data_IF_470360604453
#
_entry.id   IF_470360604453
#
_cell.length_a   1.000
_cell.length_b   1.000
_cell.length_c   1.000
_cell.angle_alpha   90.00
_cell.angle_beta   90.00
_cell.angle_gamma   90.00
#
_symmetry.space_group_name_H-M   'P 1'
#
loop_
_entity.id
_entity.type
_entity.pdbx_description
1 polymer ?
#
# COMPACT_ATOMS: atom_id res chain seq x y z
N UNK A 1 2.49 -9.81 -16.71
CA UNK A 1 0.96 -10.04 -16.11
C UNK A 1 -0.21 -9.36 -16.54
N UNK A 2 -1.29 -10.23 -16.81
CA UNK A 2 -2.17 -9.89 -17.00
C UNK A 2 -3.53 -10.43 -15.93
N UNK A 3 -4.74 -10.31 -16.07
CA UNK A 3 -6.16 -10.01 -15.54
C UNK A 3 -5.97 -11.48 -14.95
N UNK A 4 -5.84 -12.23 -15.61
CA UNK A 4 -5.68 -14.26 -14.94
C UNK A 4 -4.69 -14.94 -14.72
N UNK A 5 -3.27 -13.92 -14.50
CA UNK A 5 -1.78 -13.86 -14.04
C UNK A 5 -1.35 -12.44 -13.41
N UNK A 6 -1.76 -12.18 -12.23
CA UNK A 6 -1.77 -11.21 -11.35
C UNK A 6 -0.13 -11.60 -10.86
N UNK A 7 0.55 -10.34 -11.02
CA UNK A 7 2.14 -10.73 -10.20
C UNK A 7 2.11 -10.79 -8.61
N UNK A 8 2.91 -11.53 -8.39
CA UNK A 8 2.84 -12.22 -6.84
C UNK A 8 2.70 -10.99 -6.08
N UNK A 9 3.13 -9.57 -6.15
CA UNK A 9 2.65 -8.17 -5.92
C UNK A 9 0.98 -8.21 -5.33
N UNK A 10 0.29 -7.72 -6.94
CA UNK A 10 -0.61 -7.65 -6.86
C UNK A 10 -2.01 -9.05 -6.70
N UNK A 11 -1.43 -10.13 -6.25
CA UNK A 11 -1.90 -11.18 -6.10
C UNK A 11 -1.95 -11.15 -4.55
N UNK A 12 -0.77 -10.55 -3.57
CA UNK A 12 -1.09 -10.07 -2.36
C UNK A 12 -1.96 -9.00 -2.20
N UNK A 13 -1.96 -7.79 -2.98
CA UNK A 13 -2.67 -7.29 -2.81
C UNK A 13 -4.25 -7.62 -2.81
N UNK A 14 -5.05 -8.34 -3.67
CA UNK A 14 -6.07 -9.42 -4.26
C UNK A 14 -6.33 -10.25 -2.81
N UNK A 15 -5.31 -10.85 -2.52
CA UNK A 15 -5.90 -11.33 -0.86
C UNK A 15 -6.53 -10.58 0.28
N UNK A 16 -5.88 -9.28 -0.04
CA UNK A 16 -6.89 -8.59 1.72
C UNK A 16 -7.59 -8.26 1.34
N UNK A 17 -8.29 -8.15 -0.75
CA UNK A 17 -9.14 -7.43 -0.53
C UNK A 17 -10.51 -7.98 0.13
N UNK A 18 -11.22 -7.89 1.10
CA UNK A 18 -12.61 -7.84 1.64
C UNK A 18 -13.72 -8.41 0.50
N UNK A 19 -14.52 -9.07 0.74
CA UNK A 19 -15.70 -9.39 -0.09
C UNK A 19 -16.26 -7.72 0.15
N UNK A 20 -16.85 -7.29 -0.95
CA UNK A 20 -17.37 -5.99 -1.53
C UNK A 20 -18.15 -5.86 -2.68
N UNK A 21 -18.92 -5.08 -2.59
CA UNK A 21 -20.27 -4.59 -3.75
C UNK A 21 -19.76 -4.00 -4.44
N UNK A 22 -19.03 -2.94 -4.37
CA UNK A 22 -18.13 -1.81 -4.89
C UNK A 22 -16.25 -2.02 -4.63
N UNK A 23 -15.67 -1.53 -5.74
CA UNK A 23 -13.98 -1.34 -5.47
C UNK A 23 -13.81 -0.22 -6.22
N UNK A 24 -12.92 0.54 -5.91
CA UNK A 24 -11.94 1.86 -6.69
C UNK A 24 -10.75 1.29 -6.92
N UNK A 25 -10.42 1.33 -7.69
CA UNK A 25 -8.88 1.10 -7.74
C UNK A 25 -7.86 1.89 -8.58
N UNK A 26 -7.50 3.00 -7.85
CA UNK A 26 -6.66 4.37 -7.87
C UNK A 26 -5.50 4.19 -8.77
N UNK A 27 -5.14 4.44 -9.99
CA UNK A 27 -4.31 4.56 -10.65
C UNK A 27 -3.91 2.92 -11.22
N UNK A 28 -4.65 2.62 -12.04
CA UNK A 28 -4.89 0.94 -12.12
C UNK A 28 -3.72 0.80 -13.01
N UNK A 29 -3.38 -0.47 -12.90
CA UNK A 29 -1.85 -1.11 -13.66
C UNK A 29 -3.14 -2.10 -14.84
N UNK A 30 -3.47 -1.21 -15.76
CA UNK A 30 -4.16 -1.53 -16.99
C UNK A 30 -5.57 -2.58 -16.23
N UNK A 31 -6.70 -1.89 -15.35
CA UNK A 31 -7.23 -2.32 -14.41
C UNK A 31 -7.42 -4.26 -14.20
N UNK A 32 -6.09 -4.77 -14.04
CA UNK A 32 -6.13 -6.24 -13.92
C UNK A 32 -6.70 -6.50 -12.38
N UNK A 33 -6.42 -5.73 -11.61
CA UNK A 33 -6.32 -6.03 -10.06
C UNK A 33 -7.72 -6.03 -10.05
N UNK A 34 -8.93 -5.17 -10.74
CA UNK A 34 -10.54 -5.15 -10.11
C UNK A 34 -10.84 -6.53 -11.52
N UNK A 35 -10.16 -6.14 -12.76
CA UNK A 35 -11.24 -7.34 -13.15
C UNK A 35 -10.73 -8.64 -12.90
N UNK A 36 -9.50 -9.41 -12.25
CA UNK A 36 -8.81 -10.42 -11.59
C UNK A 36 -10.25 -10.65 -9.93
N UNK A 37 -10.49 -9.88 -9.32
CA UNK A 37 -11.40 -9.38 -8.33
C UNK A 37 -12.50 -10.00 -8.92
N UNK A 38 -13.27 -9.16 -10.18
CA UNK A 38 -14.38 -9.53 -10.34
C UNK A 38 -15.27 -10.91 -10.66
N UNK A 39 -13.77 -11.63 -11.43
CA UNK A 39 -14.12 -12.94 -12.26
C UNK A 39 -13.90 -14.15 -11.02
N UNK A 40 -12.87 -13.74 -9.82
CA UNK A 40 -12.87 -14.33 -8.67
C UNK A 40 -14.51 -14.17 -7.97
N UNK A 41 -15.38 -13.46 -8.24
CA UNK A 41 -16.56 -13.01 -7.21
C UNK A 41 -16.32 -12.45 -5.98
N UNK A 42 -14.80 -11.91 -5.84
CA UNK A 42 -14.51 -11.12 -4.72
C UNK A 42 -15.60 -9.85 -4.78
N UNK A 43 -16.07 -9.20 -6.13
CA UNK A 43 -16.50 -7.51 -5.81
C UNK A 43 -17.79 -8.29 -6.60
N UNK A 44 -18.27 -7.07 -6.72
CA UNK A 44 -19.82 -6.78 -7.91
C UNK A 44 -19.27 -5.74 -8.89
N UNK A 45 -19.14 -4.83 -9.09
CA UNK A 45 -18.54 -4.11 -8.85
C UNK A 45 -17.27 -3.29 -9.24
N UNK A 46 -16.87 -2.67 -10.73
CA UNK A 46 -15.50 -1.75 -10.08
C UNK A 46 -15.40 -0.32 -10.52
N UNK A 47 -14.35 0.38 -10.06
CA UNK A 47 -13.76 1.75 -10.73
C UNK A 47 -12.40 1.52 -11.04
N UNK A 48 -11.95 1.51 -11.97
CA UNK A 48 -10.52 2.01 -12.77
C UNK A 48 -10.34 3.10 -12.34
N UNK A 49 -9.75 4.32 -11.72
CA UNK A 49 -9.26 5.56 -11.93
C UNK A 49 -7.71 5.65 -12.91
N UNK A 50 -8.00 6.71 -13.11
CA UNK A 50 -6.45 6.73 -13.87
C UNK A 50 -6.06 8.31 -14.29
N UNK A 51 -5.43 9.21 -14.15
CA UNK A 51 -4.97 10.02 -13.99
C UNK A 51 -4.83 11.01 -15.50
N UNK A 52 -4.21 9.71 -16.34
CA UNK A 52 -3.70 10.32 -17.79
C UNK A 52 -4.88 9.44 -19.01
N UNK A 53 -4.83 10.07 -19.78
CA UNK A 53 -6.04 9.83 -20.98
C UNK A 53 -4.94 8.51 -21.90
N UNK A 54 -3.85 8.18 -21.48
CA UNK A 54 -3.00 7.04 -22.25
C UNK A 54 -3.06 5.65 -21.23
N UNK A 55 -3.06 5.55 -20.38
CA UNK A 55 -3.65 4.70 -19.09
C UNK A 55 -4.93 4.43 -18.91
N UNK A 56 -5.95 5.02 -19.10
CA UNK A 56 -7.70 5.46 -18.93
C UNK A 56 -7.86 4.48 -20.47
N UNK A 57 -7.29 4.87 -21.43
CA UNK A 57 -7.75 4.30 -22.85
C UNK A 57 -7.25 2.63 -22.75
N UNK A 58 -5.90 2.73 -22.05
CA UNK A 58 -5.55 1.05 -21.95
C UNK A 58 -6.59 -0.10 -20.93
N UNK A 59 -6.92 0.83 -19.73
CA UNK A 59 -7.92 0.21 -18.59
C UNK A 59 -9.25 -0.35 -19.60
N UNK A 60 -9.64 0.96 -20.61
CA UNK A 60 -11.43 0.98 -21.06
C UNK A 60 -11.07 -0.21 -22.37
N UNK A 61 -9.71 -0.45 -23.03
CA UNK A 61 -9.74 -1.31 -23.97
C UNK A 61 -9.03 -2.96 -23.47
N UNK A 62 -8.96 -2.69 -22.37
CA UNK A 62 -8.65 -4.05 -21.75
C UNK A 62 -10.42 -4.56 -20.84
N UNK A 63 -10.96 -3.41 -20.41
CA UNK A 63 -12.66 -3.77 -19.54
C UNK A 63 -13.00 -4.37 -21.23
N UNK A 64 -13.70 -3.56 -21.88
CA UNK A 64 -13.81 -4.07 -23.18
C UNK A 64 -13.63 -5.50 -24.00
N UNK A 65 -12.07 -5.87 -24.11
CA UNK A 65 -11.47 -6.86 -24.31
C UNK A 65 -12.14 -7.95 -23.29
N UNK A 66 -12.32 -7.91 -21.96
CA UNK A 66 -12.42 -8.70 -21.06
C UNK A 66 -14.35 -9.08 -21.30
N UNK A 67 -14.94 -8.18 -21.52
CA UNK A 67 -16.60 -7.91 -21.95
C UNK A 67 -17.01 -7.65 -20.12
N UNK A 68 -16.15 -6.88 -19.44
CA UNK A 68 -16.93 -6.69 -18.27
C UNK A 68 -17.20 -4.99 -18.47
N UNK A 69 -17.91 -4.57 -19.30
CA UNK A 69 -18.83 -3.11 -19.27
C UNK A 69 -19.47 -2.54 -18.53
N UNK A 70 -20.18 -3.92 -18.26
CA UNK A 70 -21.28 -3.70 -17.33
C UNK A 70 -21.18 -3.33 -15.81
N UNK A 71 -20.33 -3.76 -15.39
CA UNK A 71 -19.86 -3.80 -13.73
C UNK A 71 -18.74 -3.28 -13.58
N UNK A 72 -17.64 -3.41 -14.96
CA UNK A 72 -16.52 -1.80 -14.52
C UNK A 72 -16.46 -1.05 -15.29
N UNK A 73 -16.07 -0.13 -14.93
CA UNK A 73 -15.82 1.40 -15.34
C UNK A 73 -14.29 1.52 -15.35
N UNK A 74 -13.29 2.43 -16.22
CA UNK A 74 -12.64 3.24 -16.35
C UNK A 74 -13.12 4.59 -16.29
N UNK A 75 -12.25 5.56 -15.56
CA UNK A 75 -12.70 7.06 -14.73
C UNK A 75 -11.05 8.02 -15.14
N UNK A 76 -11.24 9.26 -15.79
CA UNK A 76 -10.29 10.00 -15.56
C UNK A 76 -10.48 11.22 -14.30
N UNK A 77 -9.66 11.39 -13.76
CA UNK A 77 -9.40 11.82 -12.93
C UNK A 77 -8.19 11.38 -11.31
N UNK A 78 -7.74 12.99 -11.21
CA UNK A 78 -6.89 12.79 -9.67
C UNK A 78 -7.18 12.08 -8.22
N UNK A 79 -6.22 10.92 -8.46
CA UNK A 79 -6.55 10.21 -6.90
C UNK A 79 -8.05 9.70 -6.69
N UNK A 80 -8.74 10.36 -5.68
CA UNK A 80 -10.10 9.90 -5.16
C UNK A 80 -10.93 10.48 -6.00
N UNK A 81 -10.52 11.70 -6.78
CA UNK A 81 -11.84 12.85 -7.29
C UNK A 81 -12.45 11.74 -8.60
N UNK A 82 -11.98 10.53 -8.86
CA UNK A 82 -12.81 9.24 -10.02
C UNK A 82 -14.42 8.99 -9.20
N UNK A 83 -13.95 8.82 -7.59
CA UNK A 83 -15.18 8.08 -6.77
C UNK A 83 -16.30 9.48 -7.17
N UNK A 84 -17.48 9.16 -7.17
CA UNK A 84 -18.73 9.90 -6.45
C UNK A 84 -19.74 9.71 -5.32
N UNK A 85 -20.28 10.42 -4.70
CA UNK A 85 -21.09 9.56 -3.50
C UNK A 85 -21.75 8.63 -3.63
N UNK A 86 -22.38 8.48 -4.96
CA UNK A 86 -23.45 7.49 -5.62
C UNK A 86 -22.93 6.53 -6.05
N UNK A 87 -21.82 6.42 -5.91
CA UNK A 87 -20.96 5.03 -6.06
C UNK A 87 -20.81 4.19 -4.92
N UNK A 88 -21.23 4.57 -3.64
CA UNK A 88 -20.98 3.34 -2.85
C UNK A 88 -20.23 2.59 -2.89
N UNK A 89 -18.65 3.63 -2.73
CA UNK A 89 -17.35 2.75 -2.81
C UNK A 89 -16.87 1.76 -1.33
N UNK A 90 -17.53 0.45 -1.36
CA UNK A 90 -16.54 0.02 0.07
C UNK A 90 -15.41 -0.13 0.35
N UNK A 91 -14.82 -0.22 -0.94
CA UNK A 91 -13.11 -1.11 -1.31
C UNK A 91 -12.09 0.37 -1.61
N UNK A 92 -11.62 0.86 -1.35
CA UNK A 92 -10.22 1.69 -2.26
C UNK A 92 -9.05 0.77 -2.49
N UNK A 93 -8.42 0.64 -3.17
CA UNK A 93 -6.77 0.21 -3.05
C UNK A 93 -6.54 1.46 -4.04
N UNK A 94 -5.09 1.26 -3.74
CA UNK A 94 -4.11 2.39 -3.46
C UNK A 94 -2.83 1.69 -3.67
N UNK A 95 -2.18 1.00 -4.94
CA UNK A 95 -1.30 0.03 -4.97
C UNK A 95 -0.21 0.57 -6.37
N UNK A 96 1.44 0.60 -5.56
CA UNK A 96 2.66 0.79 -6.55
C UNK A 96 3.02 2.05 -6.18
N UNK A 97 2.35 2.46 -5.44
CA UNK A 97 2.99 4.24 -4.78
C UNK A 97 3.60 4.67 -4.12
N UNK A 98 4.50 5.67 -4.37
CA UNK A 98 5.24 6.54 -3.12
C UNK A 98 4.13 6.54 -1.68
N UNK A 99 4.82 6.26 -0.66
CA UNK A 99 4.12 6.34 0.60
C UNK A 99 3.71 7.78 0.37
N UNK A 100 4.14 9.05 0.05
CA UNK A 100 4.28 10.17 0.18
C UNK A 100 3.05 10.47 -0.91
N UNK A 101 2.80 10.16 -1.76
CA UNK A 101 1.77 10.57 -2.77
C UNK A 101 0.11 9.31 -2.55
N UNK A 102 -0.01 8.41 -1.42
CA UNK A 102 -0.51 7.67 -1.17
C UNK A 102 -0.90 8.53 -0.14
N UNK A 103 -0.12 8.85 0.97
CA UNK A 103 -1.06 10.16 1.63
C UNK A 103 -1.67 10.90 1.13
N UNK A 104 -0.96 11.78 0.25
CA UNK A 104 -1.51 12.99 -0.44
C UNK A 104 -2.91 12.65 -0.93
N UNK A 105 -2.66 11.87 -2.21
CA UNK A 105 -4.36 11.48 -2.70
C UNK A 105 -5.61 11.04 -1.43
N UNK A 106 -5.06 10.12 -0.29
CA UNK A 106 -5.70 10.27 0.61
C UNK A 106 -6.43 11.51 1.72
N UNK A 107 -5.60 12.66 1.56
CA UNK A 107 -6.00 13.80 2.06
C UNK A 107 -6.83 14.45 1.35
N UNK A 108 -6.23 14.46 -0.12
CA UNK A 108 -7.01 15.53 -1.01
C UNK A 108 -8.60 14.88 -0.79
N UNK A 109 -8.37 13.33 -1.27
CA UNK A 109 -10.26 12.78 -0.77
C UNK A 109 -10.59 12.54 0.00
N UNK A 110 -10.36 13.51 0.87
CA UNK A 110 -11.06 12.71 2.32
C UNK A 110 -12.38 12.85 2.17
N UNK A 111 -13.14 14.06 1.61
CA UNK A 111 -14.65 14.09 1.60
C UNK A 111 -15.13 12.54 0.97
N UNK A 112 -14.06 11.85 0.07
CA UNK A 112 -14.78 10.78 -0.94
C UNK A 112 -14.52 9.86 0.47
N UNK A 113 -14.29 9.69 1.60
CA UNK A 113 -14.20 9.08 2.46
C UNK A 113 -15.43 8.83 3.96
N UNK A 114 -16.02 10.02 3.46
CA UNK A 114 -17.13 9.78 4.06
C UNK A 114 -18.01 8.70 4.03
N UNK A 115 -18.37 7.43 3.91
CA UNK A 115 -18.73 6.36 3.41
C UNK A 115 -18.13 4.98 4.48
N UNK A 116 -16.85 5.86 4.80
CA UNK A 116 -15.76 4.75 5.80
C UNK A 116 -15.23 3.46 4.80
N UNK A 117 -14.86 3.79 3.73
CA UNK A 117 -14.17 2.37 3.06
C UNK A 117 -13.18 1.81 3.16
N UNK A 118 -12.76 0.41 3.15
CA UNK A 118 -11.56 -0.05 3.39
C UNK A 118 -10.69 0.17 2.72
N UNK A 119 -9.34 0.17 2.82
CA UNK A 119 -8.17 0.69 2.43
C UNK A 119 -7.24 -0.29 2.58
N UNK A 120 -6.56 -0.39 0.77
CA UNK A 120 -6.11 -1.85 0.59
C UNK A 120 -4.75 -0.43 -0.04
N UNK A 121 -3.87 -0.38 0.77
CA UNK A 121 -2.80 0.22 0.60
C UNK A 121 -1.72 -0.49 0.23
N UNK A 122 -0.67 -0.54 -0.96
CA UNK A 122 0.55 -0.94 -0.87
C UNK A 122 1.78 0.17 -1.15
N UNK A 123 2.36 0.87 -0.59
CA UNK A 123 3.25 1.59 -1.13
C UNK A 123 4.38 1.08 -1.22
N UNK A 124 5.14 1.27 -2.25
CA UNK A 124 6.52 1.11 -2.75
C UNK A 124 7.79 1.81 -1.69
N UNK A 125 7.44 2.41 -1.32
CA UNK A 125 8.31 3.19 0.04
C UNK A 125 7.73 3.92 1.01
N UNK A 126 8.57 4.65 2.28
CA UNK A 126 7.79 5.26 2.84
C UNK A 126 6.79 4.49 3.52
N UNK A 127 6.43 3.39 3.80
CA UNK A 127 5.49 2.70 4.41
C UNK A 127 4.74 3.16 6.00
N UNK A 128 5.56 3.69 6.92
CA UNK A 128 5.82 4.17 7.99
C UNK A 128 5.02 5.77 7.94
N UNK A 129 5.24 6.57 7.08
CA UNK A 129 4.26 7.31 6.52
C UNK A 129 2.58 6.96 6.45
N UNK A 130 2.67 6.32 5.76
CA UNK A 130 0.92 5.44 5.27
C UNK A 130 0.28 5.34 6.57
N UNK A 131 1.38 4.27 7.49
CA UNK A 131 1.05 4.24 8.88
C UNK A 131 0.54 5.19 9.69
N UNK A 132 1.41 6.36 9.98
CA UNK A 132 1.24 7.48 10.10
C UNK A 132 -0.29 8.05 10.30
N UNK A 133 -0.14 8.19 8.84
CA UNK A 133 -2.00 8.98 7.82
C UNK A 133 -3.03 8.15 8.38
N UNK A 134 -2.76 6.69 8.50
CA UNK A 134 -3.76 5.87 9.18
C UNK A 134 -4.54 5.70 10.09
N UNK A 135 -3.22 5.94 11.10
CA UNK A 135 -2.92 6.59 12.86
C UNK A 135 -4.14 7.66 13.00
N UNK A 136 -3.95 8.76 12.44
CA UNK A 136 -4.19 10.03 12.49
C UNK A 136 -5.31 10.46 11.59
N UNK A 137 -6.13 9.17 11.07
CA UNK A 137 -7.64 9.01 10.64
C UNK A 137 -8.06 8.38 10.63
N UNK A 138 -8.12 7.58 12.02
CA UNK A 138 -9.20 6.75 12.33
C UNK A 138 -9.17 5.72 11.90
N UNK A 139 -8.25 5.21 11.25
CA UNK A 139 -7.86 3.87 10.43
C UNK A 139 -7.10 3.05 11.18
N UNK A 140 -7.71 1.58 11.36
CA UNK A 140 -7.27 0.91 12.11
C UNK A 140 -6.73 -0.10 11.30
N UNK A 141 -5.12 -0.38 11.26
CA UNK A 141 -4.35 -1.91 10.46
C UNK A 141 -5.42 -2.80 10.74
N UNK A 142 -6.12 -3.74 10.09
CA UNK A 142 -6.31 -5.24 10.24
C UNK A 142 -5.74 -6.07 9.76
N UNK A 143 -4.84 -6.06 8.66
CA UNK A 143 -3.93 -6.93 7.95
C UNK A 143 -2.62 -6.40 7.35
N UNK A 144 -1.87 -6.92 7.33
CA UNK A 144 -0.58 -7.00 6.82
C UNK A 144 -0.06 -8.05 5.78
N UNK A 145 0.11 -7.78 4.76
CA UNK A 145 1.45 -8.69 4.08
C UNK A 145 2.73 -8.16 3.43
N UNK A 146 3.80 -9.15 3.23
CA UNK A 146 5.17 -8.81 2.99
C UNK A 146 5.36 -9.95 1.78
N UNK A 147 5.63 -9.35 0.98
CA UNK A 147 6.32 -10.16 -0.27
C UNK A 147 7.35 -9.65 -1.25
N UNK A 148 8.01 -10.66 -1.34
CA UNK A 148 9.03 -10.32 -2.34
C UNK A 148 9.06 -11.15 -3.62
N UNK A 149 9.20 -9.67 -4.91
CA UNK A 149 9.12 -10.08 -5.82
C UNK A 149 9.74 -9.58 -7.40
N UNK A 150 10.21 -10.13 -7.92
CA UNK A 150 11.38 -9.69 -8.82
C UNK A 150 12.82 -8.98 -7.62
N UNK A 151 12.78 -9.60 -7.14
CA UNK A 151 14.07 -9.03 -5.87
C UNK A 151 13.79 -7.93 -5.02
N UNK A 152 12.54 -7.41 -5.41
CA UNK A 152 12.18 -6.16 -4.32
C UNK A 152 11.34 -6.71 -2.91
N UNK A 153 10.88 -5.81 -2.10
CA UNK A 153 9.98 -6.19 -1.62
C UNK A 153 8.66 -5.47 -0.98
N UNK A 154 7.61 -5.58 -1.25
CA UNK A 154 6.40 -5.03 -1.06
C UNK A 154 5.53 -5.24 0.32
N UNK A 155 5.47 -4.52 0.98
CA UNK A 155 4.06 -3.97 2.24
C UNK A 155 2.84 -4.36 1.50
N UNK A 156 1.71 -4.71 1.66
CA UNK A 156 0.60 -4.09 1.59
C UNK A 156 -0.30 -4.17 2.73
N UNK A 157 -1.02 -3.40 3.62
CA UNK A 157 -1.82 -2.93 4.58
C UNK A 157 -3.51 -3.06 4.02
N UNK A 158 -4.50 -3.69 4.71
CA UNK A 158 -5.98 -3.38 5.18
C UNK A 158 -6.25 -2.60 6.29
N UNK A 159 -6.72 -1.50 5.88
CA UNK A 159 -6.75 -0.30 6.95
C UNK A 159 -8.59 -0.64 7.12
N UNK A 160 -9.17 -0.59 8.11
CA UNK A 160 -10.59 -0.20 8.04
C UNK A 160 -11.34 0.87 9.77
N UNK A 161 -11.84 1.84 9.04
CA UNK A 161 -12.07 2.79 9.46
C UNK A 161 -12.52 2.49 11.15
N UNK A 162 -12.31 2.69 12.40
CA UNK A 162 -12.78 2.71 13.22
C UNK A 162 -13.14 4.13 14.54
N UNK A 163 -14.32 3.93 15.31
CA UNK A 163 -14.36 5.34 15.83
C UNK A 163 -13.20 5.02 17.25
N UNK A 164 -12.83 4.23 17.87
CA UNK A 164 -12.03 4.15 18.63
C UNK A 164 -10.41 4.52 18.00
N UNK A 165 -9.39 5.65 19.04
CA UNK A 165 -8.17 6.14 18.57
C UNK A 165 -7.58 5.16 19.07
N UNK A 166 -6.83 5.01 17.08
CA UNK A 166 -5.84 4.16 17.29
C UNK A 166 -4.31 4.67 17.50
N UNK A 167 -3.86 3.54 18.38
CA UNK A 167 -2.21 4.29 18.83
C UNK A 167 -0.99 3.63 18.50
N UNK A 168 -0.33 3.55 17.05
CA UNK A 168 1.03 2.32 17.20
C UNK A 168 1.79 2.97 17.85
N UNK A 169 2.71 2.09 18.64
CA UNK A 169 4.00 2.27 18.90
C UNK A 169 5.21 3.24 17.55
N UNK A 170 6.41 3.72 17.84
CA UNK A 170 7.62 3.86 17.18
C UNK A 170 7.38 2.76 16.21
N UNK A 171 7.79 1.31 16.51
CA UNK A 171 8.39 -0.15 16.39
C UNK A 171 7.00 -0.56 15.35
N UNK A 172 5.95 -0.14 15.69
CA UNK A 172 4.53 -1.03 14.34
C UNK A 172 4.58 -0.13 13.39
N UNK A 173 4.91 1.89 13.70
CA UNK A 173 4.96 2.60 12.46
C UNK A 173 5.90 2.36 11.11
N UNK A 174 7.13 1.56 12.12
CA UNK A 174 8.40 1.28 11.13
C UNK A 174 8.45 -0.15 10.62
N UNK A 175 7.76 -1.03 11.22
CA UNK A 175 7.76 -2.32 10.41
C UNK A 175 6.74 -3.14 10.85
N UNK A 176 5.37 -2.44 10.94
CA UNK A 176 4.57 -3.03 10.27
C UNK A 176 4.21 -3.69 12.17
N UNK A 177 2.80 -3.38 12.59
CA UNK A 177 1.78 -3.96 13.94
C UNK A 177 1.80 -5.61 13.37
N UNK A 178 1.12 -5.92 12.08
CA UNK A 178 1.34 -7.59 11.90
C UNK A 178 2.63 -8.01 11.56
N UNK A 179 3.21 -7.51 10.63
CA UNK A 179 4.66 -7.98 9.97
C UNK A 179 5.76 -8.02 11.19
N UNK A 180 5.40 -7.28 12.23
CA UNK A 180 6.83 -7.69 13.38
C UNK A 180 6.30 -8.68 14.05
N UNK A 181 4.71 -8.81 14.86
CA UNK A 181 4.37 -9.97 15.26
C UNK A 181 4.49 -11.39 14.37
N UNK A 182 4.63 -11.43 12.97
CA UNK A 182 4.66 -12.38 12.42
C UNK A 182 6.01 -12.69 12.69
N UNK A 183 7.04 -11.89 12.12
CA UNK A 183 8.06 -11.83 11.70
C UNK A 183 8.75 -13.11 10.98
N UNK A 184 7.96 -13.10 9.63
CA UNK A 184 8.32 -14.16 8.69
C UNK A 184 9.71 -14.10 7.57
N UNK A 185 9.97 -15.33 7.25
CA UNK A 185 11.31 -15.38 6.77
C UNK A 185 11.41 -13.94 5.60
N UNK A 186 10.86 -13.52 5.05
CA UNK A 186 10.76 -12.24 3.95
C UNK A 186 11.01 -11.64 4.75
N UNK A 187 10.24 -10.92 5.98
CA UNK A 187 10.68 -10.14 7.12
C UNK A 187 11.57 -9.32 7.74
N UNK A 188 12.48 -10.90 8.00
CA UNK A 188 14.00 -11.22 8.48
C UNK A 188 14.25 -10.75 6.75
N UNK A 189 14.24 -11.72 5.77
CA UNK A 189 14.96 -10.94 4.96
C UNK A 189 14.89 -9.25 4.39
N UNK A 190 14.38 -8.99 4.12
CA UNK A 190 13.93 -7.20 4.14
C UNK A 190 14.96 -6.82 5.13
N UNK A 191 14.59 -6.95 6.21
CA UNK A 191 15.37 -5.88 7.31
C UNK A 191 16.78 -6.72 7.57
N UNK A 192 17.00 -7.73 7.24
CA UNK A 192 18.71 -8.28 7.01
C UNK A 192 19.25 -7.19 6.19
N UNK A 193 18.70 -7.35 4.40
CA UNK A 193 19.35 -6.33 3.56
C UNK A 193 19.02 -4.72 4.08
N UNK A 194 18.13 -4.33 4.79
CA UNK A 194 18.20 -2.87 5.05
C UNK A 194 19.02 -2.78 5.89
N UNK A 195 19.37 -3.42 7.02
CA UNK A 195 20.63 -3.24 8.04
C UNK A 195 21.46 -3.19 6.81
N UNK A 196 22.41 -4.06 6.94
CA UNK A 196 23.15 -4.18 6.27
C UNK A 196 23.49 -2.61 5.25
N UNK A 197 22.37 -2.32 4.01
CA UNK A 197 22.78 -1.18 3.49
C UNK A 197 22.87 0.15 4.54
N UNK A 198 21.64 -0.05 5.47
CA UNK A 198 22.13 1.06 6.45
C UNK A 198 23.24 1.31 7.29
N UNK A 199 23.98 0.07 7.77
CA UNK A 199 25.09 0.18 8.12
C UNK A 199 26.18 0.85 7.48
N UNK A 200 26.37 0.29 6.17
CA UNK A 200 27.50 0.83 5.30
C UNK A 200 27.35 2.24 4.82
N UNK A 201 26.11 2.80 4.66
CA UNK A 201 25.80 4.18 4.93
C UNK A 201 26.49 4.83 6.02
N UNK A 202 26.29 4.38 7.28
CA UNK A 202 26.54 4.57 8.29
C UNK A 202 27.75 5.25 8.23
N UNK A 203 28.91 3.83 8.23
CA UNK A 203 29.93 3.83 7.99
C UNK A 203 30.80 4.82 6.81
N UNK A 204 30.15 5.22 5.75
CA UNK A 204 29.98 6.51 4.91
C UNK A 204 29.94 7.47 5.70
N UNK A 205 29.28 7.89 6.39
CA UNK A 205 28.97 9.19 6.76
C UNK A 205 29.77 9.37 8.09
N UNK A 206 30.02 8.85 8.76
CA UNK A 206 31.06 8.48 10.32
C UNK A 206 32.31 9.11 9.40
N UNK A 207 32.91 8.49 8.21
CA UNK A 207 34.30 8.69 8.13
C UNK A 207 34.19 9.83 7.05
N UNK A 208 33.23 10.79 6.46
CA UNK A 208 33.21 11.99 5.67
C UNK A 208 33.43 12.89 6.34
N UNK A 209 34.30 13.83 6.28
CA UNK A 209 34.81 15.26 6.47
C UNK A 209 33.79 15.91 7.00
N UNK A 210 32.79 16.41 6.51
CA UNK A 210 31.61 17.37 7.30
C UNK A 210 30.62 16.41 8.41
N UNK A 211 31.04 15.71 8.69
CA UNK A 211 30.59 14.53 9.63
C UNK A 211 29.22 15.48 10.36
N UNK A 212 28.34 14.94 9.53
CA UNK A 212 26.69 15.73 10.02
C UNK A 212 26.15 14.49 11.09
N UNK A 213 26.30 15.25 11.85
CA UNK A 213 25.99 14.77 12.94
C UNK A 213 24.69 14.17 13.32
N UNK A 214 23.74 15.14 13.06
CA UNK A 214 22.44 14.70 12.89
C UNK A 214 21.34 13.48 11.64
N UNK A 215 22.76 13.38 10.96
CA UNK A 215 22.32 12.53 9.87
C UNK A 215 22.67 11.11 10.52
N UNK A 216 24.46 10.92 10.58
CA UNK A 216 24.94 9.71 11.71
C UNK A 216 23.81 9.41 12.70
N UNK A 217 23.27 10.40 13.30
CA UNK A 217 22.40 9.84 14.92
C UNK A 217 21.09 9.55 14.24
N UNK A 218 20.41 9.67 13.32
CA UNK A 218 19.18 9.81 12.87
C UNK A 218 19.57 7.90 12.32
N UNK A 219 20.77 7.76 11.54
CA UNK A 219 20.95 6.50 11.06
C UNK A 219 21.11 5.46 12.25
N UNK A 220 22.57 5.97 12.96
CA UNK A 220 22.17 5.20 14.28
C UNK A 220 20.81 4.05 15.32
N UNK A 221 20.03 5.13 15.41
CA UNK A 221 18.89 5.26 15.33
C UNK A 221 17.87 3.72 14.82
N UNK A 222 18.09 4.45 13.47
CA UNK A 222 17.82 3.28 12.70
C UNK A 222 18.14 1.61 12.98
N UNK A 223 19.54 1.79 12.39
CA UNK A 223 20.01 0.36 12.75
C UNK A 223 19.79 -0.43 14.20
N UNK A 224 20.00 0.56 14.82
CA UNK A 224 19.63 -0.12 16.40
C UNK A 224 18.55 -0.22 16.49
N UNK A 225 17.11 0.17 15.96
CA UNK A 225 15.98 -0.48 15.69
C UNK A 225 15.80 -1.90 14.91
N UNK A 226 16.50 -1.78 13.92
CA UNK A 226 16.51 -2.77 13.02
C UNK A 226 17.06 -4.49 13.49
N UNK A 227 17.94 -3.75 14.17
CA UNK A 227 18.76 -5.21 15.09
C UNK A 227 17.83 -5.49 16.66
N UNK A 228 17.41 -4.76 17.27
CA UNK A 228 16.48 -4.91 17.75
C UNK A 228 15.25 -5.67 17.86
N UNK A 229 14.58 -5.48 15.90
CA UNK A 229 13.42 -6.63 16.12
C UNK A 229 13.78 -7.67 15.61
N UNK A 230 15.34 -8.19 14.58
CA UNK A 230 15.94 -9.03 14.29
C UNK A 230 16.75 -9.90 15.57
N UNK A 231 16.52 -9.26 16.50
CA UNK A 231 17.08 -10.09 17.55
C UNK A 231 16.20 -10.58 18.53
N UNK A 232 15.10 -10.32 18.82
CA UNK A 232 13.82 -10.08 19.91
C UNK A 232 13.33 -11.54 18.62
N UNK A 233 14.12 -12.49 18.92
CA UNK A 233 13.04 -13.94 18.52
C UNK A 233 12.47 -14.87 19.96
N UNK A 234 11.43 -14.05 20.25
CA UNK A 234 10.61 -14.38 21.42
C UNK A 234 9.47 -15.28 20.56
#
# INVERSE_FOLDING_TARGET
MTEQHLSRRLQAVAELVPRAATLADIGSDHAYLPAYLLQQQVIQTAIAGEVRPGPLANAQREITKLGLQAVMQARLGDGLAVIEPADHVDVIVIAGMGGELITDILTDGQAKLANHPALLLQPNVDENRVRRWLMQHQYQITAEQLVEDSGHFYEMMRAEFTPVPVTLSTMEINFGPYLLAAKSSTFQQKWHSRLQKSQAILTQLEASQSHPQAKITAMRRKVAAIQEVLNDNR
#
